data_IF_229233054786
#
_entry.id   IF_229233054786
#
_cell.length_a   1.000
_cell.length_b   1.000
_cell.length_c   1.000
_cell.angle_alpha   90.00
_cell.angle_beta   90.00
_cell.angle_gamma   90.00
#
_symmetry.space_group_name_H-M   'P 1'
#
loop_
_entity.id
_entity.type
_entity.pdbx_description
1 polymer ?
#
# COMPACT_ATOMS: atom_id res chain seq x y z
N UNK A 1 -23.63 18.42 0.25
CA UNK A 1 -22.68 17.47 0.58
C UNK A 1 -21.80 16.48 -1.11
N UNK A 2 -23.06 16.49 -1.76
CA UNK A 2 -22.12 15.90 -3.38
C UNK A 2 -20.90 16.68 -3.85
N UNK A 3 -22.05 17.89 -3.76
CA UNK A 3 -20.84 19.20 -4.56
C UNK A 3 -19.84 19.67 -3.77
N UNK A 4 -19.44 18.92 -2.30
CA UNK A 4 -18.09 18.86 -1.75
C UNK A 4 -16.80 17.79 -2.54
N UNK A 5 -17.73 16.79 -3.10
CA UNK A 5 -16.91 15.87 -3.40
C UNK A 5 -16.57 16.47 -5.19
N UNK A 6 -16.83 17.19 -5.65
CA UNK A 6 -16.84 17.26 -7.45
C UNK A 6 -15.52 18.30 -7.76
N UNK A 7 -14.78 18.69 -6.57
CA UNK A 7 -13.61 19.59 -6.90
C UNK A 7 -12.70 18.19 -7.10
N UNK A 8 -12.69 17.19 -5.98
CA UNK A 8 -11.97 15.89 -6.10
C UNK A 8 -12.06 15.43 -6.69
N UNK A 9 -13.13 14.96 -7.59
CA UNK A 9 -13.21 14.06 -8.88
C UNK A 9 -12.64 14.82 -9.99
N UNK A 10 -12.91 16.29 -10.19
CA UNK A 10 -12.01 17.22 -10.55
C UNK A 10 -10.71 16.94 -11.20
N UNK A 11 -10.08 16.63 -9.66
CA UNK A 11 -8.70 16.64 -9.65
C UNK A 11 -8.30 15.75 -9.95
N UNK A 12 -8.50 14.47 -9.52
CA UNK A 12 -8.23 13.16 -9.90
C UNK A 12 -8.37 12.77 -11.53
N UNK A 13 -9.68 13.48 -12.51
CA UNK A 13 -9.34 13.45 -13.92
C UNK A 13 -8.58 13.94 -14.61
N UNK A 14 -8.25 15.68 -13.83
CA UNK A 14 -7.23 16.13 -14.45
C UNK A 14 -5.59 15.20 -14.28
N UNK A 15 -5.61 14.80 -12.85
CA UNK A 15 -3.80 13.90 -12.79
C UNK A 15 -3.87 12.72 -13.55
N UNK A 16 -5.36 12.41 -13.76
CA UNK A 16 -5.05 11.15 -14.38
C UNK A 16 -5.00 11.22 -16.09
N UNK A 17 -5.61 12.70 -16.27
CA UNK A 17 -5.70 12.98 -17.97
C UNK A 17 -4.34 13.50 -18.19
N UNK A 18 -3.29 14.29 -17.46
CA UNK A 18 -2.03 14.99 -17.65
C UNK A 18 -1.17 13.83 -17.66
N UNK A 19 -1.52 12.46 -16.97
CA UNK A 19 -0.37 11.47 -16.71
C UNK A 19 -0.91 10.62 -18.16
N UNK A 20 -1.96 10.49 -18.62
CA UNK A 20 -1.80 9.77 -19.62
C UNK A 20 -1.90 10.65 -20.98
N UNK A 21 -2.07 11.89 -20.99
CA UNK A 21 -1.82 12.84 -22.01
C UNK A 21 0.07 12.77 -22.39
N UNK A 22 0.60 12.67 -21.24
CA UNK A 22 2.02 12.48 -21.46
C UNK A 22 2.90 11.62 -21.56
N UNK A 23 2.47 9.70 -21.29
CA UNK A 23 2.20 8.92 -21.92
C UNK A 23 1.88 8.55 -23.54
N UNK A 24 0.94 9.35 -23.55
CA UNK A 24 0.43 9.37 -24.88
C UNK A 24 1.47 9.88 -25.84
N UNK A 25 1.81 11.36 -25.67
CA UNK A 25 2.44 11.95 -26.52
C UNK A 25 4.09 11.73 -26.17
N UNK A 26 3.98 10.99 -25.38
CA UNK A 26 5.52 9.96 -25.17
C UNK A 26 5.42 8.82 -26.45
N UNK A 27 4.59 7.64 -26.27
CA UNK A 27 4.36 7.11 -27.53
C UNK A 27 4.19 7.36 -28.88
N UNK A 28 3.84 8.63 -29.10
CA UNK A 28 3.61 9.41 -30.62
C UNK A 28 4.87 10.04 -30.91
N UNK A 29 5.28 10.94 -30.09
CA UNK A 29 6.70 11.75 -30.32
C UNK A 29 7.88 11.12 -30.32
N UNK A 30 7.98 9.87 -29.38
CA UNK A 30 8.76 8.86 -29.60
C UNK A 30 9.80 8.15 -30.43
N UNK A 31 10.77 8.39 -30.83
CA UNK A 31 11.24 7.33 -31.83
C UNK A 31 11.18 5.77 -31.24
N UNK A 32 10.77 5.50 -32.62
CA UNK A 32 10.16 3.52 -32.24
C UNK A 32 10.87 2.79 -33.39
N UNK A 33 11.79 2.57 -32.17
CA UNK A 33 13.53 1.74 -32.44
C UNK A 33 13.24 0.70 -31.91
N UNK A 34 12.27 -1.01 -32.26
CA UNK A 34 12.15 -2.05 -32.34
C UNK A 34 13.30 -2.89 -32.37
N UNK A 35 14.52 -3.17 -32.25
CA UNK A 35 15.48 -3.91 -31.97
C UNK A 35 15.72 -5.02 -31.41
N UNK A 36 15.83 -6.45 -31.78
CA UNK A 36 15.77 -7.62 -30.85
C UNK A 36 16.39 -7.35 -29.33
N UNK A 37 17.13 -6.72 -29.34
CA UNK A 37 17.82 -6.35 -28.08
C UNK A 37 17.54 -5.08 -26.97
N UNK A 38 16.90 -4.97 -27.51
CA UNK A 38 16.35 -3.82 -26.69
C UNK A 38 14.64 -4.04 -26.17
N UNK A 39 13.87 -5.36 -26.51
CA UNK A 39 12.43 -6.10 -26.28
C UNK A 39 13.59 -7.00 -25.53
N UNK A 40 14.25 -7.62 -25.41
CA UNK A 40 14.86 -8.72 -24.46
C UNK A 40 15.09 -8.44 -23.10
N UNK A 41 15.23 -9.24 -21.86
CA UNK A 41 15.01 -8.89 -20.59
C UNK A 41 16.53 -8.44 -20.06
N UNK A 42 16.43 -7.17 -19.52
CA UNK A 42 17.83 -6.96 -19.04
C UNK A 42 18.57 -8.23 -18.05
N UNK A 43 19.61 -8.56 -18.49
CA UNK A 43 20.72 -9.38 -17.63
C UNK A 43 22.04 -9.18 -17.98
N UNK A 44 22.12 -8.28 -17.64
CA UNK A 44 23.70 -8.00 -17.90
C UNK A 44 24.66 -8.37 -18.68
N UNK A 45 24.39 -8.93 -19.87
CA UNK A 45 24.52 -9.43 -21.33
C UNK A 45 24.48 -10.69 -21.29
N UNK A 46 23.97 -11.30 -20.10
CA UNK A 46 23.74 -12.84 -20.09
C UNK A 46 22.45 -13.54 -20.50
N UNK A 47 22.32 -14.45 -21.26
CA UNK A 47 21.19 -15.40 -21.41
C UNK A 47 20.59 -15.46 -19.85
N UNK A 48 19.30 -15.42 -19.89
CA UNK A 48 18.15 -15.83 -18.74
C UNK A 48 18.44 -17.56 -18.49
N UNK A 49 19.74 -17.79 -17.58
CA UNK A 49 19.62 -19.40 -17.35
C UNK A 49 18.77 -20.19 -16.62
N UNK A 50 17.80 -19.59 -15.99
CA UNK A 50 17.17 -19.80 -14.44
C UNK A 50 15.57 -19.82 -14.95
N UNK A 51 14.68 -20.67 -14.50
CA UNK A 51 13.62 -20.42 -14.30
C UNK A 51 12.67 -18.89 -13.67
N UNK A 52 12.01 -18.52 -14.11
CA UNK A 52 11.38 -17.13 -13.65
C UNK A 52 10.60 -17.14 -12.37
N UNK A 53 10.56 -18.20 -12.23
CA UNK A 53 9.31 -18.44 -11.11
C UNK A 53 10.89 -18.89 -9.79
N UNK A 54 11.11 -17.67 -9.22
CA UNK A 54 11.52 -18.07 -7.91
C UNK A 54 10.86 -18.13 -7.00
N UNK A 55 11.08 -19.19 -5.59
CA UNK A 55 9.95 -18.89 -4.56
C UNK A 55 10.22 -16.88 -4.10
N UNK A 56 9.54 -16.68 -3.98
CA UNK A 56 9.28 -15.61 -3.15
C UNK A 56 9.52 -15.61 -1.42
N UNK A 57 10.19 -14.88 -0.72
CA UNK A 57 10.00 -15.55 0.76
C UNK A 57 9.04 -15.06 1.15
N UNK A 58 8.24 -15.98 2.45
CA UNK A 58 7.08 -15.55 2.81
C UNK A 58 6.96 -14.33 3.94
N UNK A 59 8.36 -14.24 4.20
CA UNK A 59 7.88 -12.68 5.21
C UNK A 59 7.35 -11.80 4.49
N UNK A 60 7.17 -11.77 3.13
CA UNK A 60 6.13 -10.71 2.38
C UNK A 60 4.77 -11.08 2.86
N UNK A 61 4.59 -12.27 3.00
CA UNK A 61 3.41 -12.26 3.37
C UNK A 61 2.93 -11.91 4.89
N UNK A 62 3.72 -12.03 5.92
CA UNK A 62 3.38 -12.05 7.26
C UNK A 62 4.05 -10.41 7.24
N UNK A 63 4.27 -9.59 6.78
CA UNK A 63 4.13 -7.77 6.66
C UNK A 63 3.07 -7.26 6.01
N UNK A 64 2.48 -8.15 4.57
CA UNK A 64 1.58 -7.82 4.14
C UNK A 64 0.12 -8.14 5.50
N UNK A 65 0.21 -9.21 5.99
CA UNK A 65 -1.07 -9.51 6.94
C UNK A 65 -0.87 -9.21 8.19
N UNK A 66 0.45 -8.47 8.91
CA UNK A 66 0.31 -7.30 9.85
C UNK A 66 -0.34 -5.97 9.24
N UNK A 67 0.03 -5.52 8.72
CA UNK A 67 -0.32 -4.68 7.60
C UNK A 67 -1.88 -4.12 7.55
N UNK A 68 -2.40 -5.36 7.33
CA UNK A 68 -3.99 -5.35 7.40
C UNK A 68 -4.61 -5.60 8.48
N UNK A 69 -4.11 -5.95 9.32
CA UNK A 69 -4.38 -5.75 10.80
C UNK A 69 -3.99 -4.44 11.10
N UNK A 70 -3.19 -4.17 10.85
CA UNK A 70 -3.00 -2.22 11.78
C UNK A 70 -4.09 -1.55 10.99
N UNK A 71 -4.21 -1.63 9.64
CA UNK A 71 -5.04 -0.58 8.92
C UNK A 71 -6.63 -1.08 9.27
N UNK A 72 -7.08 -1.97 9.53
CA UNK A 72 -8.55 -2.60 10.45
C UNK A 72 -8.49 -2.07 12.22
N UNK A 73 -7.21 -2.05 12.45
CA UNK A 73 -7.28 -1.17 13.88
C UNK A 73 -7.64 0.30 13.34
N UNK A 74 -6.93 1.09 12.74
CA UNK A 74 -6.75 2.32 12.69
C UNK A 74 -8.43 2.59 11.62
N UNK A 75 -9.24 1.90 10.97
CA UNK A 75 -10.34 2.28 10.70
C UNK A 75 -11.31 1.81 12.00
N UNK A 76 -11.30 1.45 13.48
CA UNK A 76 -11.54 1.57 14.30
C UNK A 76 -11.32 2.61 14.69
N UNK A 77 -10.38 3.67 15.21
CA UNK A 77 -9.52 4.49 15.64
C UNK A 77 -10.36 5.81 15.27
N UNK A 78 -10.99 5.64 13.76
CA UNK A 78 -11.83 7.10 13.65
C UNK A 78 -12.81 7.17 14.13
N UNK A 79 -13.68 6.73 13.98
CA UNK A 79 -14.95 6.48 14.67
C UNK A 79 -14.88 7.06 16.18
N UNK A 80 -14.29 5.80 17.29
CA UNK A 80 -14.17 6.82 18.25
C UNK A 80 -13.23 8.10 18.50
N UNK A 81 -12.32 8.13 17.63
CA UNK A 81 -11.41 9.60 17.78
C UNK A 81 -12.58 10.78 17.23
N UNK A 82 -13.50 10.50 16.50
CA UNK A 82 -15.02 11.86 16.22
C UNK A 82 -15.81 11.38 17.61
N UNK A 83 -15.76 10.36 18.33
CA UNK A 83 -16.97 10.54 19.18
C UNK A 83 -15.89 10.81 20.71
N UNK A 84 -14.54 10.62 20.45
CA UNK A 84 -14.34 10.88 22.34
C UNK A 84 -14.65 12.28 23.29
N UNK A 85 -14.69 12.99 22.47
CA UNK A 85 -15.36 14.48 22.89
C UNK A 85 -16.57 14.29 23.96
N UNK A 86 -17.47 13.16 23.61
CA UNK A 86 -18.56 13.23 24.39
C UNK A 86 -19.07 11.70 25.21
N UNK A 87 -17.68 11.05 24.88
CA UNK A 87 -17.79 9.26 25.34
C UNK A 87 -16.94 9.78 26.79
N UNK A 88 -16.60 10.55 27.31
CA UNK A 88 -15.65 10.90 28.51
C UNK A 88 -14.68 9.64 28.91
N UNK A 89 -14.98 8.95 29.94
CA UNK A 89 -13.52 8.49 30.72
C UNK A 89 -13.94 7.10 30.10
N UNK A 90 -15.06 6.40 30.56
CA UNK A 90 -15.30 5.04 30.25
C UNK A 90 -14.64 5.07 28.38
N UNK A 91 -15.31 5.90 27.88
CA UNK A 91 -14.54 5.59 26.67
C UNK A 91 -13.27 5.44 25.55
N UNK A 92 -12.59 6.46 26.70
CA UNK A 92 -11.30 5.88 27.16
C UNK A 92 -10.77 5.32 27.23
N UNK A 93 -11.11 4.26 28.12
CA UNK A 93 -10.85 2.69 29.09
C UNK A 93 -11.31 1.68 27.56
N UNK A 94 -12.17 1.46 27.31
CA UNK A 94 -12.09 1.12 26.08
C UNK A 94 -10.73 0.87 24.98
N UNK A 95 -11.22 1.77 24.54
CA UNK A 95 -9.70 2.02 23.35
C UNK A 95 -8.21 1.47 24.10
N UNK A 96 -8.00 1.96 25.15
CA UNK A 96 -7.11 1.57 25.87
C UNK A 96 -6.40 0.54 26.28
N UNK A 97 -8.33 -0.32 26.22
CA UNK A 97 -8.15 -2.10 26.43
C UNK A 97 -8.01 -2.71 24.85
N UNK A 98 -8.44 -1.58 23.74
CA UNK A 98 -8.63 -2.43 22.70
C UNK A 98 -7.01 -2.66 21.85
N UNK A 99 -6.37 -1.15 22.39
CA UNK A 99 -5.05 -0.85 21.77
C UNK A 99 -4.16 -1.78 22.60
N UNK A 100 -4.12 -2.42 23.91
CA UNK A 100 -3.32 -3.31 24.63
C UNK A 100 -3.36 -4.50 23.89
N UNK A 101 -4.74 -5.28 23.56
CA UNK A 101 -4.88 -6.45 23.22
C UNK A 101 -4.12 -6.91 22.10
N UNK A 102 -4.03 -5.71 21.01
CA UNK A 102 -3.56 -5.87 19.96
C UNK A 102 -2.01 -5.38 19.66
N UNK A 103 -2.03 -4.70 20.88
CA UNK A 103 -0.09 -4.56 20.74
C UNK A 103 0.23 -5.72 21.71
N UNK A 104 -0.57 -6.26 22.43
CA UNK A 104 0.22 -7.96 23.07
C UNK A 104 0.49 -8.72 21.74
N UNK A 105 -0.98 -8.87 20.65
CA UNK A 105 -0.48 -9.60 19.66
C UNK A 105 0.55 -8.97 18.91
N UNK A 106 0.87 -7.70 18.75
CA UNK A 106 1.84 -7.39 17.89
C UNK A 106 3.22 -7.76 18.48
N UNK A 107 3.51 -7.20 19.94
CA UNK A 107 4.52 -7.66 20.49
C UNK A 107 5.05 -9.31 20.39
N UNK A 108 4.59 -10.14 20.66
CA UNK A 108 4.18 -11.24 19.87
C UNK A 108 4.65 -11.97 18.57
N UNK A 109 4.43 -10.95 18.02
CA UNK A 109 5.05 -11.35 16.33
C UNK A 109 6.17 -10.83 16.03
N UNK A 110 7.01 -9.78 16.94
CA UNK A 110 7.78 -8.98 17.22
C UNK A 110 8.83 -9.70 17.57
N UNK A 111 8.92 -10.70 18.83
CA UNK A 111 8.91 -11.58 19.36
C UNK A 111 9.57 -13.33 18.46
N UNK A 112 8.43 -13.20 17.72
CA UNK A 112 8.77 -14.31 16.75
C UNK A 112 9.77 -14.12 15.36
N UNK A 113 10.36 -12.77 15.33
CA UNK A 113 10.99 -12.11 14.78
C UNK A 113 10.16 -11.90 13.37
N UNK A 114 9.09 -11.67 13.04
CA UNK A 114 8.60 -11.77 12.09
C UNK A 114 8.46 -10.56 10.76
N UNK A 115 9.78 -9.47 11.58
CA UNK A 115 10.30 -8.30 10.69
C UNK A 115 11.39 -8.37 10.92
N UNK A 116 12.03 -9.56 11.05
CA UNK A 116 14.01 -9.79 10.62
C UNK A 116 14.07 -9.81 9.20
N UNK A 117 15.03 -9.08 9.01
CA UNK A 117 15.14 -9.36 7.30
C UNK A 117 16.53 -9.69 7.55
#
# INVERSE_FOLDING_TARGET
MAESYLPILMLMLFAIGIAGAMILLSAVLGPRLRTRRKLDTYASGMPLLDASRKRVSIQFFLIAMVFILFDVEIAFLYPWALVFRSGGAPLFGEMVVFLLVLGVGYAYLWKNKAFDW
#
